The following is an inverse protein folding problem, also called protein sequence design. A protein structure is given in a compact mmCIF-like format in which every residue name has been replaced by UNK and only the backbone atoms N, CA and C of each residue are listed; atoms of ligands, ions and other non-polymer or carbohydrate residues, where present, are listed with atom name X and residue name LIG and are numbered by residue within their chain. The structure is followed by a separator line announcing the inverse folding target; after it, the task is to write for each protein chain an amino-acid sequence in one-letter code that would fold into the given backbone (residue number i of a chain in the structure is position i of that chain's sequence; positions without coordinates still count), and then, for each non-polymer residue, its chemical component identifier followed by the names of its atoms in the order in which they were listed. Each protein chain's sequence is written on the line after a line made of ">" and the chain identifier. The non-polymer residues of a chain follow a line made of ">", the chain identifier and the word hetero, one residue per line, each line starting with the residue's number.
data_IF_575792197753
#
_entry.id   IF_575792197753
#
_cell.length_a   1.000
_cell.length_b   1.000
_cell.length_c   1.000
_cell.angle_alpha   90.00
_cell.angle_beta   90.00
_cell.angle_gamma   90.00
#
_symmetry.space_group_name_H-M   'P 1'
#
loop_
_entity.id
_entity.type
_entity.pdbx_description
1 polymer ?
#
# COMPACT_ATOMS: atom_id res chain seq x y z
N UNK A 1 11.59 -4.27 -22.87
CA UNK A 1 12.32 -3.97 -21.71
C UNK A 1 11.74 -3.59 -20.41
N UNK A 2 11.21 -4.45 -19.15
CA UNK A 2 10.38 -4.65 -18.25
C UNK A 2 11.09 -5.37 -17.36
N UNK A 3 11.61 -4.87 -15.85
CA UNK A 3 12.91 -5.43 -15.24
C UNK A 3 14.23 -5.23 -15.66
N UNK A 4 15.14 -4.25 -15.87
CA UNK A 4 16.15 -4.19 -15.41
C UNK A 4 16.30 -4.68 -13.85
N UNK A 5 16.84 -5.73 -13.93
CA UNK A 5 16.98 -6.02 -12.55
C UNK A 5 17.38 -5.18 -11.31
N UNK A 6 18.08 -4.74 -11.85
CA UNK A 6 19.05 -3.26 -11.24
C UNK A 6 18.23 -2.63 -10.23
N UNK A 7 17.09 -1.64 -11.28
CA UNK A 7 16.35 -1.02 -10.88
C UNK A 7 15.46 -1.48 -9.58
N UNK A 8 14.70 -2.73 -10.19
CA UNK A 8 13.93 -3.64 -9.25
C UNK A 8 14.64 -3.83 -7.17
N UNK A 9 16.41 -3.93 -7.54
CA UNK A 9 16.86 -4.58 -6.36
C UNK A 9 17.21 -3.18 -5.58
N UNK A 10 17.65 -2.04 -6.24
CA UNK A 10 17.96 -0.34 -6.05
C UNK A 10 15.93 -0.21 -5.38
N UNK A 11 15.33 -0.56 -5.81
CA UNK A 11 13.92 0.20 -5.16
C UNK A 11 13.54 -0.89 -3.87
N UNK A 12 13.58 -1.97 -4.20
CA UNK A 12 13.77 -2.95 -2.94
C UNK A 12 14.82 -2.54 -2.17
N UNK A 13 15.95 -2.20 -2.01
CA UNK A 13 16.84 -1.79 -0.84
C UNK A 13 16.37 -0.61 -0.11
N UNK A 14 15.79 0.20 -1.00
CA UNK A 14 15.01 1.47 -0.62
C UNK A 14 14.15 1.61 0.32
N UNK A 15 12.93 0.94 -0.44
CA UNK A 15 11.97 0.08 0.92
C UNK A 15 12.33 -0.50 1.95
N UNK A 16 13.86 -0.84 1.66
CA UNK A 16 13.83 -2.09 3.05
C UNK A 16 14.72 -1.11 3.77
N UNK A 17 14.96 -0.02 3.32
CA UNK A 17 15.83 1.37 4.34
C UNK A 17 14.75 2.36 5.11
N UNK A 18 13.49 2.11 4.61
CA UNK A 18 12.25 2.74 5.59
C UNK A 18 12.31 2.55 6.99
N UNK A 19 11.79 3.02 7.65
CA UNK A 19 11.33 3.03 9.11
C UNK A 19 10.60 2.27 9.07
N UNK A 20 10.70 1.05 9.85
CA UNK A 20 9.37 0.23 10.32
C UNK A 20 8.46 1.01 11.24
N UNK A 21 7.70 2.81 10.64
CA UNK A 21 7.08 3.35 11.66
C UNK A 21 5.52 2.85 11.30
N UNK A 22 4.57 2.89 12.54
CA UNK A 22 3.29 2.50 12.04
C UNK A 22 2.81 3.40 12.18
N UNK A 23 1.83 3.76 10.19
CA UNK A 23 1.19 4.47 10.42
C UNK A 23 0.10 5.54 11.23
N UNK A 24 -0.21 6.73 11.05
CA UNK A 24 -1.28 7.03 11.55
C UNK A 24 -2.33 6.42 10.94
N UNK A 25 -3.42 6.13 11.63
CA UNK A 25 -4.59 5.31 10.98
C UNK A 25 -5.77 5.97 11.78
N UNK A 26 -6.77 6.70 10.87
CA UNK A 26 -8.50 7.30 10.88
C UNK A 26 -9.77 6.61 10.27
N UNK A 27 -10.54 6.61 10.65
CA UNK A 27 -11.86 6.23 10.24
C UNK A 27 -12.41 6.33 9.17
N UNK A 28 -12.59 6.25 7.91
CA UNK A 28 -13.14 6.95 6.90
C UNK A 28 -14.96 6.43 7.14
N UNK A 29 -15.80 7.50 7.53
CA UNK A 29 -16.92 6.94 8.04
C UNK A 29 -16.96 5.36 8.36
N UNK A 30 -17.88 4.83 7.84
CA UNK A 30 -18.31 3.45 8.34
C UNK A 30 -17.49 2.40 7.19
N UNK A 31 -16.67 2.63 6.38
CA UNK A 31 -16.50 1.89 5.54
C UNK A 31 -14.84 1.57 4.76
N UNK A 32 -13.86 2.12 5.40
CA UNK A 32 -13.23 2.52 4.94
C UNK A 32 -11.66 2.61 6.50
N UNK A 33 -10.31 2.78 6.12
CA UNK A 33 -9.51 3.50 6.77
C UNK A 33 -8.70 4.18 6.19
N UNK A 34 -8.20 5.75 6.35
CA UNK A 34 -6.95 6.51 5.74
C UNK A 34 -5.76 5.74 6.35
N UNK A 35 -5.07 5.29 6.20
CA UNK A 35 -3.55 5.55 6.08
C UNK A 35 -2.61 6.64 5.89
N UNK A 36 -1.97 7.01 7.18
CA UNK A 36 -0.81 8.30 7.23
C UNK A 36 0.42 7.59 7.28
N UNK A 37 1.24 7.90 6.04
CA UNK A 37 2.63 7.45 6.36
C UNK A 37 3.63 8.56 6.56
N UNK A 38 4.49 8.96 7.57
CA UNK A 38 5.35 9.55 7.48
C UNK A 38 6.34 9.91 6.46
N UNK A 39 6.72 8.46 5.98
CA UNK A 39 7.52 8.43 4.54
C UNK A 39 7.03 7.37 3.95
N UNK A 40 7.07 7.09 2.38
CA UNK A 40 6.09 5.88 1.70
C UNK A 40 5.25 6.39 0.81
N UNK A 41 4.89 6.02 -0.59
CA UNK A 41 3.96 6.07 -1.03
C UNK A 41 2.97 4.94 -1.10
N UNK A 42 2.51 4.12 0.41
CA UNK A 42 1.40 3.62 0.93
C UNK A 42 0.64 4.21 1.90
N UNK A 43 0.45 5.75 1.78
CA UNK A 43 -0.68 7.17 2.49
C UNK A 43 -2.10 6.82 1.52
N UNK A 44 -2.83 7.10 1.78
CA UNK A 44 -4.38 6.64 1.04
C UNK A 44 -5.59 6.31 1.89
N UNK A 45 -6.60 5.67 1.15
CA UNK A 45 -7.67 5.19 1.83
C UNK A 45 -8.35 4.09 1.19
N UNK A 46 -8.53 3.01 2.42
CA UNK A 46 -7.82 1.54 2.04
C UNK A 46 -9.68 1.00 2.50
N UNK A 47 -10.63 0.81 1.61
CA UNK A 47 -12.00 -0.32 2.05
C UNK A 47 -12.00 -0.93 2.99
N UNK A 48 -12.83 -1.87 4.02
CA UNK A 48 -12.33 -2.75 4.77
C UNK A 48 -12.19 -4.07 4.32
N UNK A 49 -12.32 -4.11 2.96
CA UNK A 49 -12.87 -5.94 2.21
C UNK A 49 -11.57 -5.92 1.56
N UNK A 50 -10.64 -4.85 1.32
CA UNK A 50 -9.47 -4.54 0.83
C UNK A 50 -8.72 -5.08 1.89
N UNK A 51 -8.59 -4.59 3.02
CA UNK A 51 -7.54 -4.58 4.37
C UNK A 51 -7.40 -6.16 4.50
N UNK A 52 -9.38 -6.47 4.75
CA UNK A 52 -9.48 -8.13 4.78
C UNK A 52 -9.46 -8.73 3.94
N UNK A 53 -9.11 -8.90 2.72
CA UNK A 53 -8.26 -9.90 1.53
C UNK A 53 -6.87 -9.50 1.40
N UNK A 54 -6.09 -8.61 2.40
CA UNK A 54 -4.79 -8.16 2.16
C UNK A 54 -4.30 -9.08 3.62
N UNK A 55 -4.88 -9.09 4.21
CA UNK A 55 -5.05 -9.97 6.06
C UNK A 55 -4.83 -11.17 5.50
N UNK A 56 -5.78 -11.53 4.81
CA UNK A 56 -6.20 -13.12 4.38
C UNK A 56 -5.04 -13.61 3.12
N UNK A 57 -4.16 -12.62 2.53
CA UNK A 57 -3.33 -13.30 1.87
C UNK A 57 -3.78 -13.27 -0.02
N UNK A 58 -5.23 -12.70 0.68
CA UNK A 58 -6.07 -12.80 -1.00
C UNK A 58 -5.54 -11.54 -2.10
N UNK A 59 -5.41 -11.91 -3.30
CA UNK A 59 -5.62 -10.57 -4.54
C UNK A 59 -6.69 -9.66 -3.90
N UNK A 60 -6.57 -8.77 -3.44
CA UNK A 60 -7.28 -7.38 -3.23
C UNK A 60 -7.81 -7.05 -4.94
N UNK A 61 -7.33 -6.73 -5.67
CA UNK A 61 -7.22 -6.45 -7.01
C UNK A 61 -7.84 -7.06 -8.00
N UNK A 62 -7.90 -8.42 -7.75
CA UNK A 62 -8.27 -9.48 -8.55
C UNK A 62 -7.54 -9.59 -10.12
N UNK A 63 -6.46 -9.15 -10.15
CA UNK A 63 -5.36 -9.12 -11.24
C UNK A 63 -5.78 -7.86 -11.82
N UNK A 64 -6.55 -6.97 -11.39
CA UNK A 64 -6.09 -5.22 -11.86
C UNK A 64 -5.30 -5.19 -11.48
N UNK A 65 -4.22 -3.60 -12.04
CA UNK A 65 -3.33 -2.41 -11.51
C UNK A 65 -4.17 -2.00 -10.47
N UNK A 66 -3.80 -2.00 -9.03
CA UNK A 66 -3.77 -1.03 -7.94
C UNK A 66 -4.24 0.37 -8.09
N UNK A 67 -5.32 0.79 -8.08
CA UNK A 67 -5.25 2.21 -8.02
C UNK A 67 -5.99 2.86 -7.34
N UNK A 68 -4.90 3.35 -6.80
CA UNK A 68 -5.37 4.57 -5.74
C UNK A 68 -6.60 5.54 -6.10
N UNK A 69 -7.46 5.96 -5.48
CA UNK A 69 -8.18 6.73 -5.87
C UNK A 69 -8.18 7.75 -5.33
N UNK A 70 -8.40 8.86 -6.74
CA UNK A 70 -7.65 10.18 -6.89
C UNK A 70 -8.25 11.01 -5.51
N UNK A 71 -7.07 11.45 -4.59
CA UNK A 71 -6.97 12.73 -3.74
C UNK A 71 -8.13 13.67 -3.74
#
# INVERSE_FOLDING_TARGET
>A
MRNEDDTSRTLRRQIEALPAEKPTVRTVGKYALAFEWVQGCSSGIYRFERVYDLANRRDPDRGKPYVHGAW
#
